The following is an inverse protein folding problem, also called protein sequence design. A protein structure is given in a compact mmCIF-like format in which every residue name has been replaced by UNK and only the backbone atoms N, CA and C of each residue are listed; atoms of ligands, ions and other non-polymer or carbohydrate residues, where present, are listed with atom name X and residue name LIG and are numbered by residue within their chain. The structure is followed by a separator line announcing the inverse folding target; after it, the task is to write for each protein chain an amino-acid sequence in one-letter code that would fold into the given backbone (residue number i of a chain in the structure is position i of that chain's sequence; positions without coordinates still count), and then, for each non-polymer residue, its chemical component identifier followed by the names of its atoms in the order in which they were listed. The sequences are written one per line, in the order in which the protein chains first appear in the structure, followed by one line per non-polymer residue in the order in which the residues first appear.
data_IF_182291397606
#
_entry.id   IF_182291397606
#
_cell.length_a   1.000
_cell.length_b   1.000
_cell.length_c   1.000
_cell.angle_alpha   90.00
_cell.angle_beta   90.00
_cell.angle_gamma   90.00
#
_symmetry.space_group_name_H-M   'P 1'
#
loop_
_entity.id
_entity.type
_entity.pdbx_description
1 polymer ?
#
# COMPACT_ATOMS: atom_id res chain seq x y z
N UNK A 1 7.77 -42.32 14.52
CA UNK A 1 7.54 -40.83 14.32
C UNK A 1 6.71 -40.78 12.25
N UNK A 2 5.87 -40.21 11.89
CA UNK A 2 5.42 -39.53 10.59
C UNK A 2 5.88 -38.09 10.65
N UNK A 3 7.04 -38.37 9.66
CA UNK A 3 7.35 -37.05 8.95
C UNK A 3 6.26 -36.25 8.86
N UNK A 4 6.26 -34.78 9.15
CA UNK A 4 5.26 -33.75 8.79
C UNK A 4 5.16 -33.71 6.69
N UNK A 5 4.05 -33.62 6.66
CA UNK A 5 4.16 -33.91 4.96
C UNK A 5 4.46 -32.40 4.24
N UNK A 6 5.74 -32.38 3.44
CA UNK A 6 6.27 -31.51 3.06
C UNK A 6 5.49 -30.97 1.74
N UNK A 7 4.13 -30.98 1.94
CA UNK A 7 2.69 -30.37 0.87
C UNK A 7 3.36 -29.27 0.57
N UNK A 8 4.11 -28.07 1.46
CA UNK A 8 4.12 -26.60 1.65
C UNK A 8 5.56 -26.31 0.87
N UNK A 9 6.45 -26.70 1.06
CA UNK A 9 7.73 -27.08 0.50
C UNK A 9 7.76 -27.42 -0.98
N UNK A 10 6.96 -28.74 -1.22
CA UNK A 10 6.89 -28.91 -2.58
C UNK A 10 5.92 -28.10 -3.58
N UNK A 11 5.21 -27.57 -3.03
CA UNK A 11 4.39 -26.36 -3.54
C UNK A 11 5.12 -24.88 -4.01
N UNK A 12 6.11 -24.72 -2.85
CA UNK A 12 6.57 -23.27 -3.61
C UNK A 12 8.10 -24.00 -3.85
N UNK A 13 8.84 -24.91 -4.20
CA UNK A 13 9.27 -25.89 -5.27
C UNK A 13 9.16 -25.50 -6.61
N UNK A 14 8.13 -26.35 -7.12
CA UNK A 14 7.19 -26.47 -8.33
C UNK A 14 7.07 -25.20 -8.83
N UNK A 15 6.37 -24.26 -7.96
CA UNK A 15 6.15 -22.70 -8.13
C UNK A 15 7.66 -21.85 -8.92
N UNK A 16 8.67 -22.12 -7.95
CA UNK A 16 9.94 -21.43 -7.68
C UNK A 16 10.36 -21.90 -8.99
N UNK A 17 10.52 -23.49 -9.65
CA UNK A 17 11.46 -23.94 -10.53
C UNK A 17 9.94 -23.54 -12.28
N UNK A 18 8.83 -23.50 -12.17
CA UNK A 18 8.30 -23.03 -13.17
C UNK A 18 8.22 -21.50 -13.60
N UNK A 19 8.54 -20.87 -12.38
CA UNK A 19 8.74 -19.20 -12.92
C UNK A 19 10.14 -19.08 -13.33
N UNK A 20 11.20 -19.87 -12.97
CA UNK A 20 12.43 -19.72 -13.72
C UNK A 20 12.28 -20.19 -14.75
N UNK A 21 11.92 -21.27 -15.03
CA UNK A 21 12.04 -21.81 -16.74
C UNK A 21 11.30 -20.91 -17.51
N UNK A 22 9.98 -20.47 -17.20
CA UNK A 22 9.35 -19.69 -17.82
C UNK A 22 9.95 -18.23 -18.42
N UNK A 23 10.50 -17.78 -17.00
CA UNK A 23 11.34 -16.07 -17.46
C UNK A 23 12.75 -16.17 -18.04
N UNK A 24 13.12 -17.32 -18.09
CA UNK A 24 14.87 -17.94 -18.83
C UNK A 24 14.25 -18.10 -20.17
N UNK A 25 13.59 -18.41 -20.23
CA UNK A 25 12.60 -18.31 -22.20
C UNK A 25 12.29 -17.10 -22.88
N UNK A 26 11.84 -16.07 -21.72
CA UNK A 26 11.76 -14.88 -22.37
C UNK A 26 12.34 -13.74 -22.01
N UNK A 27 13.30 -14.02 -21.31
CA UNK A 27 14.79 -12.67 -20.84
C UNK A 27 16.25 -13.54 -20.29
N UNK A 28 17.32 -12.63 -20.33
CA UNK A 28 18.29 -13.09 -19.76
C UNK A 28 18.83 -12.94 -18.61
N UNK A 29 17.53 -14.44 -17.52
CA UNK A 29 17.47 -13.97 -16.13
C UNK A 29 18.68 -14.46 -15.20
N UNK A 30 19.25 -13.77 -13.96
CA UNK A 30 20.10 -14.56 -13.36
C UNK A 30 19.43 -15.24 -11.86
N UNK A 31 19.68 -15.61 -11.11
CA UNK A 31 19.39 -16.34 -10.40
C UNK A 31 20.13 -16.59 -9.01
N UNK A 32 20.13 -16.04 -7.66
CA UNK A 32 21.10 -16.50 -6.93
C UNK A 32 20.29 -17.13 -5.44
N UNK A 33 21.04 -17.70 -4.69
CA UNK A 33 20.25 -18.49 -3.63
C UNK A 33 20.56 -17.23 -2.32
N UNK A 34 19.20 -17.44 -1.88
CA UNK A 34 19.17 -16.45 -0.26
C UNK A 34 20.69 -16.66 0.67
N UNK A 35 21.43 -17.47 0.25
CA UNK A 35 22.78 -17.78 1.14
C UNK A 35 23.23 -16.27 0.51
N UNK A 36 23.55 -16.22 -0.81
CA UNK A 36 24.35 -15.12 -1.72
C UNK A 36 24.09 -13.86 -0.90
N UNK A 37 22.33 -13.66 -1.38
CA UNK A 37 22.18 -12.44 -0.76
C UNK A 37 22.24 -12.04 0.51
N UNK A 38 22.59 -13.11 1.39
CA UNK A 38 22.98 -12.36 2.87
C UNK A 38 24.18 -12.36 3.05
N UNK A 39 25.27 -13.06 2.45
CA UNK A 39 26.75 -12.87 2.60
C UNK A 39 27.02 -11.61 1.75
N UNK A 40 26.33 -11.41 0.76
CA UNK A 40 26.61 -9.83 0.07
C UNK A 40 26.28 -9.03 1.29
N UNK A 41 24.86 -8.95 1.66
CA UNK A 41 24.58 -8.02 2.40
C UNK A 41 25.53 -7.94 3.89
N UNK A 42 25.86 -8.34 4.53
CA UNK A 42 26.95 -8.56 5.44
C UNK A 42 28.27 -7.83 4.92
N UNK A 43 28.82 -8.75 3.75
CA UNK A 43 29.48 -8.03 2.92
C UNK A 43 30.19 -6.64 3.02
N UNK A 44 29.45 -6.08 2.59
CA UNK A 44 28.55 -4.78 2.32
C UNK A 44 28.09 -3.90 3.59
N UNK A 45 27.87 -4.48 4.68
CA UNK A 45 27.52 -3.92 6.06
C UNK A 45 26.37 -3.43 5.94
N UNK A 46 25.11 -4.18 5.43
CA UNK A 46 24.36 -3.27 5.34
C UNK A 46 22.78 -3.66 6.21
N UNK A 47 22.39 -3.20 7.05
CA UNK A 47 21.10 -3.46 7.23
C UNK A 47 20.12 -4.59 6.83
N UNK A 48 19.44 -5.45 7.89
CA UNK A 48 18.51 -6.07 6.82
C UNK A 48 16.79 -5.35 6.81
N UNK A 49 16.80 -5.01 5.54
CA UNK A 49 15.43 -5.10 4.94
C UNK A 49 15.44 -5.64 3.71
N UNK A 50 14.18 -5.54 3.41
CA UNK A 50 13.41 -6.55 2.09
C UNK A 50 13.88 -5.85 0.85
N UNK A 51 13.84 -4.32 0.63
CA UNK A 51 14.54 -3.22 -0.59
C UNK A 51 16.46 -3.75 -0.59
N UNK A 52 17.15 -3.63 0.58
CA UNK A 52 18.31 -3.65 0.69
C UNK A 52 18.35 -5.18 -0.02
N UNK A 53 17.75 -6.39 1.11
CA UNK A 53 18.10 -7.59 0.29
C UNK A 53 17.92 -7.81 -1.14
N UNK A 54 16.95 -7.20 -1.23
CA UNK A 54 16.96 -7.29 -3.09
C UNK A 54 17.94 -6.93 -3.62
N UNK A 55 18.90 -5.92 -3.24
CA UNK A 55 19.37 -5.10 -4.01
C UNK A 55 20.67 -5.95 -4.02
N UNK A 56 20.85 -6.73 -2.76
CA UNK A 56 22.38 -7.74 -3.04
C UNK A 56 22.23 -9.14 -3.41
N UNK A 57 21.26 -9.29 -4.23
CA UNK A 57 21.09 -10.49 -5.39
C UNK A 57 22.09 -10.18 -6.55
N UNK A 58 22.61 -11.65 -6.92
CA UNK A 58 23.57 -11.95 -7.73
C UNK A 58 25.12 -11.61 -7.13
N UNK A 59 26.24 -11.57 -8.47
CA UNK A 59 27.64 -11.11 -8.37
C UNK A 59 27.71 -9.81 -8.38
N UNK A 60 28.43 -9.29 -7.03
CA UNK A 60 28.53 -7.67 -6.88
C UNK A 60 29.56 -7.35 -6.37
N UNK A 61 30.40 -6.18 -6.90
CA UNK A 61 31.27 -5.34 -6.35
C UNK A 61 31.14 -4.59 -5.43
N UNK A 62 29.85 -3.76 -5.53
CA UNK A 62 29.57 -2.74 -4.83
C UNK A 62 28.13 -2.71 -5.18
N UNK A 63 27.31 -1.74 -4.41
CA UNK A 63 25.80 -1.32 -4.55
C UNK A 63 25.90 -0.09 -3.81
N UNK A 64 25.10 0.91 -4.76
CA UNK A 64 25.48 2.09 -4.95
C UNK A 64 23.31 2.80 -4.75
N UNK A 65 23.06 3.39 -3.66
CA UNK A 65 21.61 3.54 -3.20
C UNK A 65 21.18 5.26 -3.93
N UNK A 66 20.51 5.40 -4.96
CA UNK A 66 20.35 6.98 -5.13
C UNK A 66 19.24 7.35 -3.83
N UNK A 67 18.80 6.91 -2.84
CA UNK A 67 17.57 7.15 -2.40
C UNK A 67 17.90 6.12 -0.84
N UNK A 68 17.52 6.95 -0.02
CA UNK A 68 17.82 6.48 1.33
C UNK A 68 15.88 6.80 1.89
N UNK A 69 15.18 7.16 1.37
CA UNK A 69 13.87 7.00 1.53
C UNK A 69 13.23 6.14 0.16
N UNK A 70 12.78 4.87 0.65
CA UNK A 70 12.41 4.14 -0.50
C UNK A 70 10.86 4.42 -0.05
N UNK A 71 10.09 3.98 -1.30
CA UNK A 71 9.04 4.42 -1.04
C UNK A 71 7.75 3.11 -0.50
N UNK A 72 6.92 3.03 0.37
CA UNK A 72 6.47 2.02 0.44
C UNK A 72 5.22 1.95 0.20
N UNK A 73 5.02 0.85 -0.42
CA UNK A 73 3.97 0.45 -1.76
C UNK A 73 2.56 -0.38 -0.37
N UNK A 74 2.11 -0.68 -0.08
CA UNK A 74 0.68 -1.19 0.33
C UNK A 74 -0.58 -2.08 0.04
N UNK A 75 -0.69 -3.03 -0.66
CA UNK A 75 -1.64 -3.52 -0.78
C UNK A 75 -3.25 -3.11 -0.35
N UNK A 76 -4.20 -2.17 -0.29
CA UNK A 76 -5.12 -1.89 0.36
C UNK A 76 -6.63 -2.42 -0.65
N UNK A 77 -6.65 -3.06 -1.67
CA UNK A 77 -7.82 -3.41 -2.10
C UNK A 77 -8.77 -2.24 -2.80
N UNK A 78 -9.66 -3.19 -3.43
CA UNK A 78 -10.16 -1.93 -4.13
C UNK A 78 -11.88 -1.21 -3.62
N UNK A 79 -11.81 -1.70 -1.85
CA UNK A 79 -13.20 -1.40 -1.25
C UNK A 79 -13.96 -2.97 -1.11
N UNK A 80 -14.95 -2.56 -0.25
CA UNK A 80 -15.84 -4.03 0.41
C UNK A 80 -17.44 -3.80 -0.44
N UNK A 81 -17.65 -4.79 -1.34
CA UNK A 81 -18.75 -5.23 -1.86
C UNK A 81 -20.12 -5.02 -1.25
N UNK A 82 -19.87 -4.83 0.01
CA UNK A 82 -21.18 -4.99 0.92
C UNK A 82 -22.23 -3.79 0.50
N UNK A 83 -23.03 -3.77 0.21
CA UNK A 83 -23.75 -2.88 0.00
C UNK A 83 -24.90 -2.28 1.18
N UNK A 84 -25.05 -3.08 1.93
CA UNK A 84 -25.78 -2.80 3.53
C UNK A 84 -24.85 -2.89 4.52
N UNK A 85 -24.99 -1.78 5.66
CA UNK A 85 -24.72 -2.13 6.86
C UNK A 85 -25.34 -3.13 7.91
N UNK A 86 -24.03 -3.79 8.46
CA UNK A 86 -25.20 -5.17 9.28
C UNK A 86 -24.97 -5.13 10.44
N UNK A 87 -25.56 -5.44 11.52
CA UNK A 87 -25.61 -5.34 13.03
C UNK A 87 -23.84 -6.70 12.79
N UNK A 88 -23.67 -6.90 14.61
CA UNK A 88 -22.70 -8.02 14.55
C UNK A 88 -23.31 -9.43 14.36
N UNK A 89 -24.99 -9.43 14.47
CA UNK A 89 -25.34 -10.56 14.35
C UNK A 89 -25.63 -10.92 12.50
N UNK A 90 -25.29 -9.58 11.95
CA UNK A 90 -25.32 -10.09 10.16
C UNK A 90 -26.98 -9.50 9.80
N UNK A 91 -27.47 -8.91 10.60
CA UNK A 91 -28.82 -7.86 10.08
C UNK A 91 -28.89 -6.60 9.51
N UNK A 92 -29.36 -6.35 8.42
CA UNK A 92 -29.52 -4.94 8.43
C UNK A 92 -29.69 -3.75 9.56
N UNK A 93 -28.84 -2.73 9.74
CA UNK A 93 -29.12 -1.72 10.38
C UNK A 93 -30.05 -1.14 9.63
N UNK A 94 -31.05 0.13 10.55
CA UNK A 94 -31.86 1.35 10.08
C UNK A 94 -30.82 2.72 10.34
N UNK A 95 -31.05 3.80 9.29
CA UNK A 95 -30.53 4.67 9.35
C UNK A 95 -31.67 5.80 9.93
N UNK A 96 -31.03 7.09 10.32
CA UNK A 96 -32.03 7.85 10.78
C UNK A 96 -33.56 7.53 10.81
N UNK A 97 -33.88 7.69 9.30
CA UNK A 97 -35.24 8.36 8.91
C UNK A 97 -35.64 6.27 9.34
N UNK A 98 -35.65 5.53 10.01
CA UNK A 98 -35.92 4.19 10.21
C UNK A 98 -36.16 3.24 8.57
N UNK A 99 -35.22 3.30 7.71
CA UNK A 99 -35.07 2.72 6.64
C UNK A 99 -33.88 2.27 6.56
N UNK A 100 -33.63 0.76 5.43
CA UNK A 100 -32.82 0.40 5.65
C UNK A 100 -31.15 1.41 5.45
N UNK A 101 -29.95 1.16 5.85
CA UNK A 101 -28.73 1.95 6.00
C UNK A 101 -27.84 1.60 5.05
N UNK A 102 -28.31 1.77 3.68
CA UNK A 102 -27.98 1.49 2.65
C UNK A 102 -26.30 2.15 2.85
N UNK A 103 -25.85 1.73 2.23
CA UNK A 103 -24.10 2.42 1.33
C UNK A 103 -24.27 3.07 0.19
N UNK A 104 -23.90 4.45 -0.39
CA UNK A 104 -24.01 5.13 -1.26
C UNK A 104 -23.42 4.02 -2.51
N UNK A 105 -24.20 4.18 -3.66
CA UNK A 105 -24.08 3.33 -4.72
C UNK A 105 -23.28 3.99 -5.92
N UNK A 106 -22.91 4.88 -5.90
CA UNK A 106 -21.97 6.23 -6.67
C UNK A 106 -20.58 5.90 -5.84
N UNK A 107 -19.69 5.35 -6.30
CA UNK A 107 -18.35 5.64 -5.71
C UNK A 107 -17.80 6.87 -5.70
N UNK A 108 -17.86 7.83 -6.93
CA UNK A 108 -17.83 9.12 -7.56
C UNK A 108 -18.80 9.98 -6.58
N UNK A 109 -18.10 11.41 -5.84
CA UNK A 109 -18.61 12.20 -5.19
C UNK A 109 -18.05 13.45 -5.76
N UNK A 110 -18.33 14.33 -6.34
CA UNK A 110 -17.78 15.60 -6.76
C UNK A 110 -16.25 15.04 -7.64
N UNK A 111 -16.33 14.20 -8.13
CA UNK A 111 -15.20 13.57 -8.81
C UNK A 111 -14.00 13.39 -8.18
N UNK A 112 -14.23 12.57 -7.21
CA UNK A 112 -13.37 11.97 -6.06
C UNK A 112 -13.82 10.84 -5.22
N UNK A 113 -13.22 9.42 -5.47
CA UNK A 113 -13.11 8.42 -4.82
C UNK A 113 -12.54 8.21 -3.30
N UNK A 114 -13.24 7.55 -2.22
CA UNK A 114 -12.29 7.04 -1.44
C UNK A 114 -11.07 6.42 -1.63
N UNK A 115 -10.12 6.86 -1.48
CA UNK A 115 -9.09 6.05 -1.54
C UNK A 115 -7.97 7.21 -2.72
N UNK A 116 -8.44 8.41 -3.05
CA UNK A 116 -7.86 9.13 -3.91
C UNK A 116 -6.64 9.73 -2.92
N UNK A 117 -5.33 10.08 -3.54
CA UNK A 117 -4.32 10.87 -2.82
C UNK A 117 -4.99 12.38 -3.09
N UNK A 118 -5.07 13.24 -2.52
CA UNK A 118 -5.22 14.78 -2.75
C UNK A 118 -4.72 15.95 -2.14
N UNK A 119 -4.05 16.98 -2.68
CA UNK A 119 -3.75 18.74 -2.16
C UNK A 119 -4.89 19.08 -1.50
N UNK A 120 -4.78 19.25 -0.14
CA UNK A 120 -5.80 20.21 0.49
C UNK A 120 -5.18 21.21 0.61
N UNK A 121 -5.87 22.04 -0.07
CA UNK A 121 -5.49 23.76 0.11
C UNK A 121 -6.55 24.07 0.86
N UNK A 122 -6.40 24.41 2.20
CA UNK A 122 -7.65 24.93 3.01
C UNK A 122 -7.10 26.29 3.54
N UNK A 123 -8.07 27.36 3.29
CA UNK A 123 -7.81 28.95 3.52
C UNK A 123 -7.85 29.64 4.50
N UNK A 124 -8.69 29.09 5.66
CA UNK A 124 -9.32 28.97 7.06
C UNK A 124 -9.74 28.48 7.80
N UNK A 125 -9.66 28.15 9.34
CA UNK A 125 -9.87 27.61 9.94
C UNK A 125 -8.87 26.74 10.78
N UNK A 126 -9.71 25.89 11.53
CA UNK A 126 -8.38 24.43 12.05
C UNK A 126 -7.45 23.69 11.91
N UNK A 127 -7.63 23.82 10.49
CA UNK A 127 -6.79 22.76 9.24
C UNK A 127 -6.45 23.64 8.25
N UNK A 128 -5.98 25.20 8.63
CA UNK A 128 -5.67 25.95 7.78
C UNK A 128 -4.23 25.71 6.90
N UNK A 129 -3.70 25.87 6.01
CA UNK A 129 -2.56 25.37 5.39
C UNK A 129 -2.41 24.12 4.09
N UNK A 130 -1.85 23.51 3.70
CA UNK A 130 -1.65 22.56 2.51
C UNK A 130 -1.48 21.31 3.13
N UNK A 131 -2.65 20.36 2.68
CA UNK A 131 -2.09 18.79 3.44
C UNK A 131 -2.30 18.03 2.18
N UNK A 132 -1.24 17.14 2.15
CA UNK A 132 -0.79 15.76 1.25
C UNK A 132 -1.64 14.64 1.86
N UNK A 133 -2.52 14.10 1.37
CA UNK A 133 -3.35 12.39 2.25
C UNK A 133 -4.03 11.94 1.60
N UNK A 134 -4.65 10.65 2.17
CA UNK A 134 -5.67 10.61 1.35
C UNK A 134 -7.15 10.20 1.63
N UNK A 135 -7.95 10.45 0.84
CA UNK A 135 -9.57 10.98 1.14
C UNK A 135 -10.50 10.45 1.04
N UNK A 136 -11.08 10.06 2.38
CA UNK A 136 -12.71 9.18 2.72
C UNK A 136 -13.79 10.69 2.08
N UNK A 137 -14.17 9.97 1.16
CA UNK A 137 -15.38 10.86 0.85
C UNK A 137 -16.84 10.93 1.04
N UNK A 138 -17.24 11.81 1.18
CA UNK A 138 -18.89 11.63 1.33
C UNK A 138 -20.09 12.60 0.70
N UNK A 139 -21.02 11.70 0.39
CA UNK A 139 -21.85 12.55 0.00
C UNK A 139 -22.66 13.74 -0.44
N UNK A 140 -21.97 14.43 1.61
CA UNK A 140 -22.20 15.89 1.57
C UNK A 140 -20.96 16.66 1.39
N UNK A 141 -20.48 16.25 0.72
CA UNK A 141 -19.16 17.43 -0.33
C UNK A 141 -18.04 17.36 0.98
N UNK A 142 -18.05 17.12 2.42
CA UNK A 142 -17.43 16.93 3.07
C UNK A 142 -16.02 15.95 3.33
N UNK A 143 -14.86 16.16 2.74
CA UNK A 143 -14.27 14.96 3.25
C UNK A 143 -13.13 14.92 4.29
N UNK A 144 -12.76 13.48 4.84
CA UNK A 144 -11.73 13.39 5.45
C UNK A 144 -9.98 13.17 4.99
N UNK A 145 -8.96 13.83 5.06
CA UNK A 145 -7.72 13.82 4.42
C UNK A 145 -6.91 13.13 5.67
N UNK A 146 -6.26 12.00 5.37
CA UNK A 146 -5.48 10.99 6.28
C UNK A 146 -4.01 11.54 5.60
N UNK A 147 -3.38 12.71 6.72
CA UNK A 147 -1.88 12.91 6.74
C UNK A 147 -1.52 11.64 7.22
N UNK A 148 0.02 11.68 6.96
CA UNK A 148 1.25 11.44 8.31
C UNK A 148 1.13 12.01 9.46
N UNK A 149 0.84 12.93 9.79
CA UNK A 149 0.54 13.65 10.71
C UNK A 149 -1.07 13.27 11.93
N UNK A 150 -2.11 12.93 10.84
CA UNK A 150 -2.89 12.54 10.87
C UNK A 150 -4.23 12.86 10.47
N UNK A 151 -5.00 12.77 11.06
CA UNK A 151 -6.76 12.62 9.78
C UNK A 151 -7.50 14.10 10.43
N UNK A 152 -7.16 14.39 9.18
CA UNK A 152 -7.91 16.10 8.96
C UNK A 152 -9.88 16.00 8.54
N UNK A 153 -10.23 16.40 9.43
CA UNK A 153 -11.81 15.96 9.04
C UNK A 153 -12.85 17.35 8.63
N UNK A 154 -13.55 16.84 7.39
CA UNK A 154 -14.40 17.68 7.41
C UNK A 154 -14.21 18.72 5.89
N UNK A 155 -13.07 18.38 5.53
CA UNK A 155 -12.25 19.33 4.29
C UNK A 155 -13.23 19.34 3.30
N UNK A 156 -14.10 20.63 2.78
CA UNK A 156 -14.62 20.83 1.66
C UNK A 156 -14.20 20.48 0.42
N UNK A 157 -15.16 19.58 -0.75
CA UNK A 157 -14.47 18.91 -1.70
C UNK A 157 -14.19 20.22 -2.66
N UNK A 158 -13.98 21.00 -2.66
CA UNK A 158 -13.65 22.57 -3.45
C UNK A 158 -12.08 23.07 -3.11
N UNK A 159 -11.47 22.36 -1.72
CA UNK A 159 -10.21 22.77 -1.59
C UNK A 159 -9.23 21.66 -1.84
N UNK A 160 -9.83 20.36 -2.24
CA UNK A 160 -9.12 19.49 -2.59
C UNK A 160 -9.00 18.99 -4.03
N UNK A 161 -7.55 18.88 -4.67
CA UNK A 161 -7.36 18.46 -5.87
C UNK A 161 -6.81 17.34 -5.81
N UNK A 162 -6.75 16.47 -6.66
CA UNK A 162 -6.63 15.09 -6.81
C UNK A 162 -5.43 14.81 -7.40
N UNK A 163 -4.07 14.21 -6.72
CA UNK A 163 -2.88 14.24 -7.39
C UNK A 163 -2.60 12.64 -7.92
N UNK A 164 -3.39 11.69 -7.29
CA UNK A 164 -3.18 10.20 -7.62
C UNK A 164 -4.85 9.44 -7.44
N UNK A 165 -5.20 8.91 -8.48
CA UNK A 165 -6.56 7.67 -8.15
C UNK A 165 -6.08 7.20 -8.05
N UNK A 166 -7.28 6.24 -7.16
CA UNK A 166 -7.33 5.47 -6.23
C UNK A 166 -6.99 3.79 -7.25
N UNK A 167 -5.87 3.19 -7.21
CA UNK A 167 -5.26 2.23 -7.87
C UNK A 167 -5.07 0.62 -6.72
N UNK A 168 -6.26 0.37 -5.69
CA UNK A 168 -5.60 -0.45 -4.82
C UNK A 168 -4.39 -0.52 -3.76
N UNK A 169 -4.01 0.49 -4.37
CA UNK A 169 -2.30 0.35 -3.27
C UNK A 169 -2.50 2.09 -2.24
N UNK A 170 -1.97 1.66 -1.33
CA UNK A 170 -1.87 2.92 -0.04
C UNK A 170 0.12 3.21 -0.36
N UNK A 171 0.43 4.41 -0.02
CA UNK A 171 1.52 5.39 -0.46
C UNK A 171 2.35 6.07 0.55
N UNK A 172 3.03 5.53 1.64
CA UNK A 172 3.87 6.63 2.17
C UNK A 172 5.69 6.17 1.92
N UNK A 173 6.46 7.19 2.47
CA UNK A 173 7.89 7.36 2.43
C UNK A 173 8.14 6.32 4.05
N UNK A 174 9.18 5.62 3.22
CA UNK A 174 10.03 5.14 4.84
C UNK A 174 10.44 6.24 5.44
N UNK A 175 10.63 6.38 7.09
CA UNK A 175 11.11 7.14 7.78
C UNK A 175 12.38 7.20 7.21
N UNK A 176 13.02 8.87 6.94
CA UNK A 176 14.53 8.34 6.87
C UNK A 176 15.43 7.67 7.77
N UNK A 177 16.04 6.63 7.76
CA UNK A 177 16.92 5.97 8.69
C UNK A 177 18.36 6.25 8.17
N UNK A 178 19.16 6.55 8.90
CA UNK A 178 20.62 6.68 8.24
C UNK A 178 20.87 5.27 7.91
N UNK A 179 21.17 5.31 6.43
CA UNK A 179 21.87 4.39 5.95
C UNK A 179 23.39 4.39 6.15
N UNK A 180 23.66 3.84 7.09
CA UNK A 180 25.33 3.90 7.30
C UNK A 180 25.99 2.94 6.45
N UNK A 181 26.41 3.87 5.37
CA UNK A 181 27.70 3.18 4.53
C UNK A 181 29.07 3.03 5.01
#
# INVERSE_FOLDING_TARGET
MALQPLKDAAAVNSTRWALYSTLKALLPIKSSSGAQTKYNRLRFGLVKEHWIDASCTGDLNHIIFSTQQPLLIKASGWGKRQMVTKNKYGFPVLNKEGNQALKTRSPVQYGFRTGDIVRANVPKGKHQGVHLGRVSVRESGAFDVTTPLGKLQSIRHKHCQPIHRKDGYSYSFQPMSTIVQ
#
